data_IF_486090839646
#
_entry.id   IF_486090839646
#
_cell.length_a   1.000
_cell.length_b   1.000
_cell.length_c   1.000
_cell.angle_alpha   90.00
_cell.angle_beta   90.00
_cell.angle_gamma   90.00
#
_symmetry.space_group_name_H-M   'P 1'
#
loop_
_entity.id
_entity.type
_entity.pdbx_description
1 polymer ?
#
# COMPACT_ATOMS: atom_id res chain seq x y z
N UNK A 1 18.11 -25.07 -1.25
CA UNK A 1 18.08 -24.52 0.39
C UNK A 1 17.46 -23.35 -0.27
N UNK A 2 16.25 -22.58 0.81
CA UNK A 2 15.50 -21.44 0.87
C UNK A 2 16.63 -19.73 1.09
N UNK A 3 16.83 -19.56 0.00
CA UNK A 3 17.54 -17.90 0.71
C UNK A 3 16.37 -17.03 1.55
N UNK A 4 15.27 -17.28 0.96
CA UNK A 4 14.20 -16.21 2.12
C UNK A 4 12.82 -16.75 2.25
N UNK A 5 12.20 -17.21 2.95
CA UNK A 5 10.59 -17.43 3.70
C UNK A 5 10.18 -16.09 3.97
N UNK A 6 8.86 -15.75 3.15
CA UNK A 6 7.93 -15.18 3.09
C UNK A 6 6.54 -15.51 4.10
N UNK A 7 6.52 -14.87 5.32
CA UNK A 7 5.51 -15.56 5.89
C UNK A 7 4.21 -14.46 6.11
N UNK A 8 2.73 -15.12 4.98
CA UNK A 8 1.72 -14.53 4.41
C UNK A 8 2.23 -13.84 2.79
N UNK A 9 0.69 -14.31 2.23
CA UNK A 9 0.41 -13.54 1.24
C UNK A 9 -0.49 -12.75 0.98
N UNK A 10 -0.66 -11.66 1.82
CA UNK A 10 -0.93 -10.16 1.64
C UNK A 10 -0.62 -9.55 1.03
N UNK A 11 -1.00 -8.19 0.74
CA UNK A 11 -0.34 -7.48 -0.04
C UNK A 11 1.16 -7.12 0.03
N UNK A 12 1.47 -7.14 1.64
CA UNK A 12 2.57 -6.55 1.64
C UNK A 12 3.96 -8.23 0.90
N UNK A 13 3.13 -8.73 1.67
CA UNK A 13 3.99 -10.22 1.49
C UNK A 13 4.38 -10.88 -0.06
N UNK A 14 2.84 -10.48 -0.77
CA UNK A 14 2.95 -10.53 -2.72
C UNK A 14 4.28 -9.47 -2.86
N UNK A 15 4.08 -7.97 -2.33
CA UNK A 15 4.92 -6.99 -3.25
C UNK A 15 6.42 -7.49 -3.14
N UNK A 16 6.63 -7.85 -1.36
CA UNK A 16 8.20 -8.57 -1.53
C UNK A 16 8.49 -9.80 -2.26
N UNK A 17 7.72 -10.49 -2.44
CA UNK A 17 7.90 -11.76 -3.09
C UNK A 17 7.96 -11.39 -4.71
N UNK A 18 7.30 -10.15 -5.04
CA UNK A 18 7.49 -9.70 -6.26
C UNK A 18 8.66 -9.27 -6.21
N UNK A 19 9.74 -8.48 -5.94
CA UNK A 19 10.51 -7.87 -5.64
C UNK A 19 11.87 -8.43 -5.65
N UNK A 20 11.54 -10.00 -4.78
CA UNK A 20 12.73 -10.67 -4.34
C UNK A 20 12.94 -11.45 -5.87
N UNK A 21 11.40 -11.63 -6.59
CA UNK A 21 11.81 -12.56 -8.22
C UNK A 21 12.82 -11.84 -8.61
N UNK A 22 13.02 -10.65 -8.88
CA UNK A 22 14.20 -9.73 -9.53
C UNK A 22 15.62 -10.10 -9.77
N UNK A 23 15.98 -11.28 -8.44
CA UNK A 23 17.23 -11.77 -7.97
C UNK A 23 17.44 -13.30 -7.87
N UNK A 24 18.61 -13.89 -8.32
CA UNK A 24 18.83 -15.31 -7.97
C UNK A 24 18.74 -15.56 -6.94
N UNK A 25 17.72 -15.96 -6.07
CA UNK A 25 16.93 -16.45 -5.01
C UNK A 25 16.12 -17.33 -4.80
N UNK A 26 15.97 -18.04 -3.89
CA UNK A 26 15.12 -19.41 -3.78
C UNK A 26 14.45 -18.52 -2.99
N UNK A 27 13.24 -18.20 -3.20
CA UNK A 27 12.10 -17.42 -2.22
C UNK A 27 11.06 -18.61 -2.00
N UNK A 28 10.36 -18.67 -0.79
CA UNK A 28 8.95 -19.61 -0.60
C UNK A 28 7.99 -18.34 0.33
N UNK A 29 7.02 -18.32 -0.32
CA UNK A 29 5.75 -17.88 0.41
C UNK A 29 4.66 -18.66 1.68
N UNK A 30 4.38 -18.72 2.59
CA UNK A 30 3.65 -19.28 3.19
C UNK A 30 2.63 -18.54 3.58
N UNK A 31 1.63 -18.95 3.27
CA UNK A 31 0.28 -18.38 3.53
C UNK A 31 -0.61 -20.22 4.65
N UNK A 32 -1.40 -19.31 5.50
CA UNK A 32 -1.90 -20.15 6.27
C UNK A 32 -3.22 -20.58 5.94
N UNK A 33 -4.01 -19.24 5.00
CA UNK A 33 -5.39 -19.62 4.61
C UNK A 33 -5.01 -20.44 3.00
N UNK A 34 -6.15 -20.69 3.18
CA UNK A 34 -6.51 -21.64 1.77
C UNK A 34 -6.04 -20.65 0.38
N UNK A 35 -6.17 -19.31 0.43
CA UNK A 35 -6.15 -18.72 -0.94
C UNK A 35 -5.07 -17.37 -0.12
N UNK A 36 -4.68 -16.63 -1.66
CA UNK A 36 -4.13 -15.43 -1.57
C UNK A 36 -4.98 -14.21 -0.60
N UNK A 37 -4.31 -13.08 -0.13
CA UNK A 37 -5.35 -12.47 0.16
C UNK A 37 -6.34 -12.30 0.62
N UNK A 38 -6.19 -13.72 1.59
CA UNK A 38 -8.00 -13.55 2.06
C UNK A 38 -7.87 -12.98 3.51
N UNK A 39 -7.18 -12.28 3.50
CA UNK A 39 -7.29 -11.33 5.09
C UNK A 39 -7.39 -10.00 5.00
N UNK A 40 -6.87 -8.99 5.58
CA UNK A 40 -7.32 -7.94 5.74
C UNK A 40 -6.44 -7.22 4.32
N UNK A 41 -6.05 -7.48 3.34
CA UNK A 41 -5.86 -7.33 1.61
C UNK A 41 -7.05 -7.81 1.18
N UNK A 42 -8.02 -8.53 1.49
CA UNK A 42 -9.39 -8.36 0.34
C UNK A 42 -10.24 -7.43 1.38
N UNK A 43 -10.00 -7.21 2.72
CA UNK A 43 -11.23 -6.86 3.65
C UNK A 43 -10.71 -5.32 3.73
N UNK A 44 -10.62 -4.28 2.85
CA UNK A 44 -10.57 -2.71 2.75
C UNK A 44 -11.34 -2.15 1.52
N UNK A 45 -11.12 -1.07 1.67
CA UNK A 45 -11.96 0.14 0.31
C UNK A 45 -11.22 0.45 -0.63
N UNK A 46 -9.87 -0.38 -1.26
CA UNK A 46 -9.48 -0.12 -2.08
C UNK A 46 -8.62 1.39 -2.52
N UNK A 47 -8.86 2.29 -1.26
CA UNK A 47 -8.28 3.61 -1.52
C UNK A 47 -6.46 3.59 -0.83
N UNK A 48 -6.08 3.95 -2.18
CA UNK A 48 -4.37 4.66 -2.00
C UNK A 48 -4.04 6.09 -1.30
N UNK A 49 -4.03 6.10 0.02
CA UNK A 49 -4.29 7.47 0.21
C UNK A 49 -2.97 8.29 -0.44
N UNK A 50 -3.67 9.46 -0.20
CA UNK A 50 -2.42 10.70 -0.75
C UNK A 50 -1.83 11.17 -0.35
N UNK A 51 -0.90 10.88 0.58
CA UNK A 51 0.35 10.90 1.17
C UNK A 51 0.10 12.13 2.17
N UNK A 52 -0.85 12.88 2.64
CA UNK A 52 -1.48 13.99 4.22
C UNK A 52 -1.70 13.32 4.99
N UNK A 53 -2.25 12.35 5.11
CA UNK A 53 -2.62 11.81 6.37
C UNK A 53 -1.43 11.64 7.79
N UNK A 54 -0.36 10.70 6.59
CA UNK A 54 0.59 10.55 7.86
C UNK A 54 1.27 11.70 8.58
N UNK A 55 1.76 11.68 9.79
CA UNK A 55 2.67 12.75 10.53
C UNK A 55 3.95 13.14 9.66
N UNK A 56 3.70 14.37 8.86
CA UNK A 56 5.14 14.90 8.42
C UNK A 56 6.67 14.34 9.48
N UNK A 57 7.42 14.38 8.51
CA UNK A 57 8.86 13.53 8.31
C UNK A 57 9.09 11.96 9.09
N UNK A 58 7.93 11.30 9.51
CA UNK A 58 7.72 10.13 9.97
C UNK A 58 8.58 8.59 8.67
N UNK A 59 8.54 7.79 9.10
CA UNK A 59 8.97 6.79 7.71
C UNK A 59 7.53 6.62 7.11
N UNK A 60 6.41 6.90 7.46
CA UNK A 60 4.78 6.50 7.36
C UNK A 60 4.80 7.44 6.26
N UNK A 61 4.81 8.51 6.61
CA UNK A 61 5.07 9.82 5.94
C UNK A 61 5.25 9.40 4.18
N UNK A 62 7.07 9.16 4.43
CA UNK A 62 7.75 9.18 3.22
C UNK A 62 7.30 7.68 2.32
N UNK A 63 7.05 6.67 3.01
CA UNK A 63 6.35 5.47 2.45
C UNK A 63 5.60 5.62 1.25
N UNK A 64 4.40 6.09 2.08
CA UNK A 64 2.85 6.60 1.87
C UNK A 64 3.07 7.49 0.24
N UNK A 65 3.83 8.58 0.13
CA UNK A 65 4.44 9.39 -0.84
C UNK A 65 5.02 8.79 -2.12
N UNK A 66 6.03 7.59 -1.61
CA UNK A 66 6.36 7.27 -2.50
C UNK A 66 5.76 5.88 -2.85
N UNK A 67 4.84 5.25 -2.12
CA UNK A 67 4.08 4.29 -2.97
C UNK A 67 2.88 4.70 -3.88
N UNK A 68 2.08 6.26 -3.64
CA UNK A 68 1.40 6.52 -4.43
C UNK A 68 2.25 6.80 -5.60
N UNK A 69 2.76 7.21 -5.97
CA UNK A 69 4.05 7.47 -6.58
C UNK A 69 4.07 6.40 -7.92
N UNK A 70 4.34 5.65 -7.46
CA UNK A 70 4.21 4.26 -7.76
C UNK A 70 3.36 3.52 -8.32
N UNK A 71 2.07 3.50 -7.55
CA UNK A 71 1.21 2.82 -7.86
C UNK A 71 0.36 2.48 -9.15
N UNK A 72 0.41 3.62 -9.97
CA UNK A 72 0.34 3.77 -11.27
C UNK A 72 0.71 3.17 -12.28
N UNK A 73 1.93 2.95 -11.87
CA UNK A 73 2.71 2.18 -12.97
C UNK A 73 2.45 1.04 -12.51
N UNK A 74 2.72 0.49 -10.88
CA UNK A 74 2.80 -1.16 -11.05
C UNK A 74 1.12 -1.68 -11.33
N UNK A 75 -0.10 -0.58 -11.03
CA UNK A 75 -1.37 -1.24 -11.25
C UNK A 75 -1.50 -1.66 -12.96
N UNK A 76 -0.81 -0.42 -13.40
CA UNK A 76 -0.78 -0.96 -15.33
C UNK A 76 0.03 -2.00 -15.24
N UNK A 77 1.39 -2.36 -14.90
CA UNK A 77 2.08 -3.36 -14.99
C UNK A 77 1.07 -4.84 -14.56
N UNK A 78 0.25 -4.94 -13.51
CA UNK A 78 -0.33 -5.74 -13.10
C UNK A 78 -1.69 -5.87 -13.45
N UNK A 79 -2.30 -5.36 -14.83
CA UNK A 79 -3.45 -5.07 -15.01
C UNK A 79 -4.61 -5.09 -13.97
N UNK A 80 -4.24 -3.81 -12.95
CA UNK A 80 -5.06 -3.72 -11.70
C UNK A 80 -6.06 -2.79 -12.24
N UNK A 81 -7.00 -1.98 -12.15
CA UNK A 81 -7.87 -1.03 -12.55
C UNK A 81 -7.19 -0.22 -11.49
N UNK A 82 -7.21 1.43 -11.82
CA UNK A 82 -6.30 2.34 -11.36
C UNK A 82 -7.45 3.72 -11.44
N UNK A 83 -7.88 4.27 -10.78
CA UNK A 83 -8.71 5.42 -11.18
C UNK A 83 -8.30 6.30 -9.72
N UNK A 84 -7.25 7.81 -10.62
CA UNK A 84 -7.32 8.74 -9.64
C UNK A 84 -8.14 9.65 -9.95
N UNK A 85 -9.10 10.03 -8.58
CA UNK A 85 -10.38 10.41 -8.60
C UNK A 85 -9.82 11.88 -7.61
N UNK A 86 -9.30 11.81 -7.04
CA UNK A 86 -8.77 12.70 -6.06
C UNK A 86 -9.33 12.84 -4.85
N UNK A 87 -8.90 13.21 -3.24
CA UNK A 87 -10.14 13.47 -2.62
C UNK A 87 -10.16 14.53 -1.72
N UNK A 88 -11.25 15.05 -1.21
CA UNK A 88 -11.73 16.42 -0.43
C UNK A 88 -11.70 16.14 1.22
N UNK A 89 -10.65 17.10 1.88
CA UNK A 89 -10.80 17.12 2.93
C UNK A 89 -11.87 18.49 3.45
N UNK A 90 -12.86 18.20 4.18
CA UNK A 90 -14.33 19.30 4.54
C UNK A 90 -14.06 19.26 5.85
N UNK A 91 -13.99 20.71 6.46
CA UNK A 91 -14.20 20.97 7.44
C UNK A 91 -15.52 21.45 7.48
N UNK A 92 -16.14 20.88 8.56
CA UNK A 92 -17.74 21.32 8.92
C UNK A 92 -18.10 22.02 9.99
N UNK A 93 -17.07 22.47 10.84
CA UNK A 93 -17.36 23.84 11.23
C UNK A 93 -16.16 24.87 11.77
N UNK A 94 -16.10 25.66 11.79
CA UNK A 94 -15.07 26.69 12.15
C UNK A 94 -13.72 26.40 12.90
N UNK A 95 -14.19 25.44 13.83
CA UNK A 95 -13.18 24.98 14.93
C UNK A 95 -12.04 24.26 14.35
N UNK A 96 -12.57 23.33 13.10
CA UNK A 96 -11.93 22.21 12.24
C UNK A 96 -11.10 23.26 10.99
N UNK A 97 -11.38 24.35 10.69
CA UNK A 97 -10.61 25.21 9.83
C UNK A 97 -8.77 25.32 10.14
N UNK A 98 -8.69 25.15 11.18
CA UNK A 98 -7.16 25.40 11.42
C UNK A 98 -6.26 24.05 11.46
N UNK A 99 -6.99 22.78 11.74
CA UNK A 99 -6.82 21.55 10.79
C UNK A 99 -6.48 21.84 9.65
N UNK A 100 -7.65 21.88 8.59
CA UNK A 100 -7.55 21.85 7.38
C UNK A 100 -6.64 22.67 6.64
N UNK A 101 -6.21 23.83 7.60
CA UNK A 101 -5.26 24.60 6.99
C UNK A 101 -3.59 23.92 7.21
N UNK A 102 -3.59 23.16 7.87
CA UNK A 102 -2.22 22.26 8.39
C UNK A 102 -2.04 20.94 7.37
N UNK A 103 -2.64 20.99 6.86
CA UNK A 103 -2.57 19.35 5.68
C UNK A 103 -2.47 19.60 4.53
#
# INVERSE_FOLDING_TARGET
MLDVAIIGCGVVGAAAAYELSHYPLHVAVLEAENDVADGTTKANSAILHAGYDPEPGTQMARLNVQGVALAKEICARLDVPYRQCGSLVLALSQAELPHLQQL
#
